data_IF_092707067921
#
_entry.id   IF_092707067921
#
_cell.length_a   1.000
_cell.length_b   1.000
_cell.length_c   1.000
_cell.angle_alpha   90.00
_cell.angle_beta   90.00
_cell.angle_gamma   90.00
#
_symmetry.space_group_name_H-M   'P 1'
#
loop_
_entity.id
_entity.type
_entity.pdbx_description
1 polymer ?
#
# COMPACT_ATOMS: atom_id res chain seq x y z
N UNK A 1 -3.28 -22.70 8.42
CA UNK A 1 -2.75 -22.16 7.38
C UNK A 1 -2.59 -21.23 6.63
N UNK A 2 -4.18 -20.97 6.57
CA UNK A 2 -4.96 -20.00 5.30
C UNK A 2 -4.44 -18.33 5.38
N UNK A 3 -4.19 -18.19 6.33
CA UNK A 3 -3.63 -16.75 6.58
C UNK A 3 -2.29 -16.31 6.12
N UNK A 4 -1.50 -16.65 6.32
CA UNK A 4 0.24 -16.86 6.05
C UNK A 4 0.21 -16.27 4.18
N UNK A 5 -1.30 -17.26 3.42
CA UNK A 5 -1.44 -16.68 1.80
C UNK A 5 -1.40 -15.51 1.55
N UNK A 6 -2.71 -14.74 2.51
CA UNK A 6 -3.35 -14.00 2.10
C UNK A 6 -2.23 -12.59 1.80
N UNK A 7 -1.43 -12.24 2.59
CA UNK A 7 -0.74 -11.16 2.52
C UNK A 7 0.43 -11.42 1.18
N UNK A 8 0.57 -12.99 1.00
CA UNK A 8 1.66 -12.66 0.26
C UNK A 8 1.09 -12.70 -1.11
N UNK A 9 -0.38 -13.90 -1.82
CA UNK A 9 -1.34 -13.31 -2.38
C UNK A 9 -1.65 -11.86 -2.39
N UNK A 10 -1.81 -11.16 -2.25
CA UNK A 10 -2.28 -9.89 -1.91
C UNK A 10 -0.50 -8.94 -2.08
N UNK A 11 0.34 -9.10 -2.24
CA UNK A 11 1.02 -8.42 -2.44
C UNK A 11 2.05 -8.69 -3.86
N UNK A 12 2.00 -9.94 -4.10
CA UNK A 12 2.24 -10.36 -5.25
C UNK A 12 0.20 -10.10 -6.29
N UNK A 13 -0.38 -9.60 -6.19
CA UNK A 13 -1.11 -9.06 -6.90
C UNK A 13 -0.93 -7.66 -7.25
N UNK A 14 -0.42 -7.19 -6.41
CA UNK A 14 -0.24 -5.70 -5.86
C UNK A 14 1.20 -5.52 -7.35
N UNK A 15 2.26 -6.60 -6.96
CA UNK A 15 3.34 -6.13 -8.09
C UNK A 15 3.17 -6.57 -9.33
N UNK A 16 2.30 -7.55 -9.77
CA UNK A 16 1.49 -8.19 -10.73
C UNK A 16 0.94 -6.61 -11.20
N UNK A 17 -0.03 -5.80 -10.84
CA UNK A 17 -0.32 -4.47 -11.53
C UNK A 17 0.64 -3.47 -11.73
N UNK A 18 1.75 -3.68 -10.63
CA UNK A 18 2.68 -2.70 -11.09
C UNK A 18 3.41 -3.28 -12.27
N UNK A 19 3.95 -4.76 -12.49
CA UNK A 19 4.33 -5.29 -13.64
C UNK A 19 3.40 -4.23 -15.38
N UNK A 20 2.31 -4.46 -15.10
CA UNK A 20 1.58 -4.48 -16.54
C UNK A 20 1.73 -2.74 -16.62
N UNK A 21 1.44 -2.24 -15.60
CA UNK A 21 1.77 -0.22 -15.67
C UNK A 21 3.39 -0.45 -16.25
N UNK A 22 3.99 -0.85 -16.02
CA UNK A 22 5.58 -0.84 -16.77
C UNK A 22 5.48 -0.69 -18.41
N UNK A 23 4.51 -1.20 -18.79
CA UNK A 23 4.46 -1.33 -20.30
C UNK A 23 3.73 -0.20 -20.82
N UNK A 24 2.43 0.63 -19.97
CA UNK A 24 2.03 1.52 -20.91
C UNK A 24 3.39 2.79 -20.63
N UNK A 25 3.44 3.63 -19.69
CA UNK A 25 4.55 4.52 -19.27
C UNK A 25 5.96 4.60 -20.65
N UNK A 26 6.81 3.11 -20.48
CA UNK A 26 7.14 3.19 -21.38
C UNK A 26 6.78 3.00 -22.92
N UNK A 27 5.90 1.90 -23.41
CA UNK A 27 5.67 1.59 -24.67
C UNK A 27 4.37 2.04 -25.28
N UNK A 28 3.36 1.78 -24.42
CA UNK A 28 2.41 2.24 -24.93
C UNK A 28 1.95 3.67 -25.06
N UNK A 29 2.00 3.97 -23.81
CA UNK A 29 1.76 5.66 -23.93
C UNK A 29 2.58 6.62 -24.91
N UNK A 30 3.44 6.39 -25.20
CA UNK A 30 4.34 7.31 -26.43
C UNK A 30 3.34 7.28 -27.63
N UNK A 31 2.85 6.10 -28.38
CA UNK A 31 1.49 6.26 -29.10
C UNK A 31 0.21 6.51 -29.52
N UNK A 32 0.29 7.11 -27.88
CA UNK A 32 -1.19 8.65 -27.68
C UNK A 32 -0.33 9.58 -27.54
N UNK A 33 1.11 10.17 -27.96
CA UNK A 33 1.35 11.75 -27.56
C UNK A 33 0.61 12.59 -28.99
N UNK A 34 -0.07 11.78 -30.30
CA UNK A 34 -0.77 12.69 -30.67
C UNK A 34 -2.15 13.27 -30.17
N UNK A 35 -2.52 13.03 -29.10
CA UNK A 35 -4.11 13.28 -28.33
C UNK A 35 -3.73 13.98 -27.48
N UNK A 36 -4.34 15.09 -27.03
CA UNK A 36 -4.43 15.76 -25.66
C UNK A 36 -4.45 15.00 -24.33
N UNK A 37 -3.38 15.05 -23.40
CA UNK A 37 -3.58 14.23 -22.11
C UNK A 37 -4.56 13.97 -21.64
N UNK A 38 -6.05 15.08 -21.43
CA UNK A 38 -7.11 14.81 -20.79
C UNK A 38 -8.33 14.12 -21.41
N UNK A 39 -7.92 14.07 -22.99
CA UNK A 39 -8.47 13.47 -24.01
C UNK A 39 -8.09 11.88 -23.68
N UNK A 40 -7.07 11.55 -23.72
CA UNK A 40 -5.99 10.40 -23.17
C UNK A 40 -6.54 9.62 -22.26
N UNK A 41 -7.08 10.34 -21.15
CA UNK A 41 -7.58 9.76 -19.68
C UNK A 41 -8.64 9.46 -19.74
N UNK A 42 -9.57 10.13 -20.33
CA UNK A 42 -11.53 10.17 -20.77
C UNK A 42 -11.59 8.66 -21.54
N UNK A 43 -10.60 8.84 -23.05
CA UNK A 43 -11.10 7.64 -23.38
C UNK A 43 -10.61 6.70 -22.89
N UNK A 44 -10.01 6.24 -22.05
CA UNK A 44 -8.85 5.14 -21.23
C UNK A 44 -10.01 4.60 -20.39
N UNK A 45 -10.32 5.52 -19.65
CA UNK A 45 -11.20 5.50 -18.75
C UNK A 45 -12.93 4.87 -19.23
N UNK A 46 -13.06 5.57 -20.39
CA UNK A 46 -14.00 5.29 -21.14
C UNK A 46 -15.03 3.51 -21.44
N UNK A 47 -13.20 2.85 -21.96
CA UNK A 47 -13.12 2.02 -22.29
C UNK A 47 -12.87 1.20 -21.19
N UNK A 48 -12.01 1.25 -20.21
CA UNK A 48 -12.20 0.69 -18.70
C UNK A 48 -13.26 0.29 -18.24
N UNK A 49 -13.77 1.18 -17.94
CA UNK A 49 -15.27 1.42 -17.29
C UNK A 49 -16.58 0.60 -18.01
N UNK A 50 -16.44 0.29 -19.16
CA UNK A 50 -17.17 -0.74 -20.20
C UNK A 50 -16.92 -1.86 -19.79
N UNK A 51 -15.43 -2.61 -19.64
CA UNK A 51 -15.18 -3.93 -18.84
C UNK A 51 -15.61 -4.09 -17.44
N UNK A 52 -15.14 -3.04 -16.92
CA UNK A 52 -15.90 -3.27 -15.02
C UNK A 52 -17.15 -3.10 -14.86
N UNK A 53 -18.31 -2.44 -15.86
CA UNK A 53 -19.09 -2.26 -15.79
C UNK A 53 -20.54 -3.59 -15.31
N UNK A 54 -20.09 -5.03 -15.24
CA UNK A 54 -20.50 -5.98 -15.04
C UNK A 54 -20.50 -6.07 -13.11
N UNK A 55 -19.24 -5.55 -12.60
CA UNK A 55 -19.36 -5.70 -11.22
C UNK A 55 -20.22 -4.45 -10.60
N UNK A 56 -20.50 -3.35 -11.50
CA UNK A 56 -21.73 -2.53 -10.73
C UNK A 56 -22.54 -3.43 -10.50
N UNK A 57 -23.31 -4.23 -11.37
CA UNK A 57 -24.57 -4.94 -11.51
C UNK A 57 -24.15 -6.03 -10.40
N UNK A 58 -23.56 -7.25 -10.37
CA UNK A 58 -22.77 -7.87 -9.95
C UNK A 58 -23.13 -7.58 -8.60
N UNK A 59 -22.79 -6.45 -7.78
CA UNK A 59 -22.39 -6.04 -6.08
C UNK A 59 -23.14 -4.91 -6.21
N UNK A 60 -24.33 -5.12 -6.81
CA UNK A 60 -25.14 -3.52 -6.70
C UNK A 60 -26.17 -3.48 -4.97
N UNK A 61 -25.84 -4.75 -4.52
CA UNK A 61 -26.79 -4.46 -3.10
C UNK A 61 -25.83 -3.72 -1.81
N UNK A 62 -24.33 -3.92 -2.76
CA UNK A 62 -22.92 -3.56 -1.77
C UNK A 62 -23.25 -1.91 -2.03
N UNK A 63 -23.32 -1.20 -3.19
CA UNK A 63 -23.80 -0.16 -3.09
C UNK A 63 -24.70 0.33 -1.91
N UNK A 64 -25.86 0.09 -1.33
CA UNK A 64 -26.67 0.41 -0.47
C UNK A 64 -26.13 0.80 0.94
N UNK A 65 -24.70 -0.13 1.29
CA UNK A 65 -23.70 -0.16 2.42
C UNK A 65 -23.05 0.83 1.98
N UNK A 66 -22.60 1.68 1.03
CA UNK A 66 -21.55 2.66 0.82
C UNK A 66 -22.12 3.92 1.89
N UNK A 67 -21.11 4.10 3.04
CA UNK A 67 -21.35 5.51 4.01
C UNK A 67 -21.10 6.43 3.55
N UNK A 68 -21.58 7.50 3.87
CA UNK A 68 -20.83 8.94 3.26
C UNK A 68 -19.42 9.26 2.89
N UNK A 69 -18.97 8.97 4.15
CA UNK A 69 -17.44 8.77 4.24
C UNK A 69 -16.93 7.74 2.89
N UNK A 70 -17.01 6.97 2.82
CA UNK A 70 -17.08 6.10 1.81
C UNK A 70 -17.05 6.56 0.39
N UNK A 71 -18.12 6.78 0.43
CA UNK A 71 -18.71 7.91 -1.10
C UNK A 71 -17.33 8.74 -1.46
N UNK A 72 -17.01 9.47 -0.41
CA UNK A 72 -16.06 10.88 -0.66
C UNK A 72 -14.49 10.16 -0.64
N UNK A 73 -14.45 9.14 -0.03
CA UNK A 73 -13.06 8.45 -0.58
C UNK A 73 -12.85 7.78 -1.82
N UNK A 74 -14.14 7.25 -2.39
CA UNK A 74 -14.29 6.84 -3.78
C UNK A 74 -14.24 7.73 -4.31
N UNK A 75 -14.96 8.77 -4.49
CA UNK A 75 -14.59 10.06 -5.56
C UNK A 75 -12.81 11.07 -4.98
N UNK A 76 -12.71 10.86 -3.97
CA UNK A 76 -11.25 10.99 -3.87
C UNK A 76 -10.30 10.30 -4.43
N UNK A 77 -10.91 9.23 -4.62
CA UNK A 77 -10.41 7.76 -5.23
C UNK A 77 -10.06 7.78 -6.77
N UNK A 78 -10.97 8.44 -7.37
CA UNK A 78 -11.63 8.56 -9.02
C UNK A 78 -11.09 10.05 -8.63
N UNK A 79 -10.69 11.09 -8.48
CA UNK A 79 -10.27 12.39 -8.55
C UNK A 79 -9.10 12.35 -8.61
N UNK A 80 -7.98 11.81 -7.31
CA UNK A 80 -5.92 11.71 -7.31
C UNK A 80 -6.02 10.44 -8.11
N UNK A 81 -6.69 9.30 -8.12
CA UNK A 81 -6.07 7.94 -8.86
C UNK A 81 -6.68 8.12 -10.30
N UNK A 82 -7.33 8.21 -10.77
CA UNK A 82 -7.65 8.15 -11.99
C UNK A 82 -7.71 9.82 -13.10
N UNK A 83 -8.23 10.73 -12.56
CA UNK A 83 -8.33 11.93 -13.20
C UNK A 83 -7.34 12.87 -13.07
N UNK A 84 -6.71 13.11 -12.07
CA UNK A 84 -5.14 14.40 -11.94
C UNK A 84 -4.30 13.70 -11.94
N UNK A 85 -4.03 12.21 -11.26
CA UNK A 85 -2.95 11.57 -11.24
C UNK A 85 -2.52 10.75 -12.55
N UNK A 86 -3.29 9.98 -13.43
CA UNK A 86 -2.66 10.48 -14.68
C UNK A 86 -2.54 11.29 -15.42
N UNK A 87 -3.35 12.73 -15.65
CA UNK A 87 -3.24 13.65 -16.65
C UNK A 87 -1.90 14.19 -15.96
N UNK A 88 -1.66 14.33 -14.70
CA UNK A 88 -0.40 15.15 -14.43
C UNK A 88 0.93 14.36 -14.61
N UNK A 89 0.21 12.79 -14.75
CA UNK A 89 1.81 11.70 -15.13
C UNK A 89 2.19 11.83 -16.64
N UNK A 90 0.89 11.73 -17.44
CA UNK A 90 0.47 11.63 -18.71
C UNK A 90 1.27 13.28 -19.36
N UNK A 91 1.20 14.15 -18.77
CA UNK A 91 1.44 15.93 -19.42
C UNK A 91 3.31 15.82 -18.52
N UNK A 92 3.19 15.35 -17.79
CA UNK A 92 4.69 15.28 -17.32
C UNK A 92 5.89 14.53 -18.07
N UNK A 93 5.25 13.19 -19.00
CA UNK A 93 5.84 12.59 -19.88
C UNK A 93 5.99 13.42 -21.00
N UNK A 94 4.37 14.08 -21.25
CA UNK A 94 4.72 14.48 -22.74
C UNK A 94 5.41 16.00 -22.66
N UNK A 95 6.10 16.53 -21.77
CA UNK A 95 6.28 17.69 -21.83
C UNK A 95 8.08 17.42 -21.89
N UNK A 96 8.62 15.79 -21.61
CA UNK A 96 9.72 15.55 -22.03
C UNK A 96 10.18 14.84 -23.30
N UNK A 97 8.95 15.09 -24.25
CA UNK A 97 8.94 14.78 -25.70
C UNK A 97 9.43 12.70 -25.77
N UNK A 98 9.37 12.60 -24.40
CA UNK A 98 10.29 10.88 -24.28
C UNK A 98 11.20 10.53 -24.30
N UNK A 99 12.38 11.53 -24.12
CA UNK A 99 13.84 11.66 -24.28
C UNK A 99 13.92 11.31 -22.61
N UNK A 100 13.57 12.23 -21.85
CA UNK A 100 14.43 11.87 -20.70
C UNK A 100 13.64 11.67 -19.65
N UNK A 101 12.83 10.26 -19.96
CA UNK A 101 11.64 10.14 -18.52
C UNK A 101 11.85 9.91 -17.59
N UNK A 102 13.07 9.28 -17.57
CA UNK A 102 13.42 8.77 -15.98
C UNK A 102 13.22 9.59 -15.03
N UNK A 103 13.31 11.28 -15.11
CA UNK A 103 13.42 11.95 -13.99
C UNK A 103 11.75 11.77 -13.74
N UNK A 104 10.88 11.75 -14.81
CA UNK A 104 9.30 11.80 -13.99
C UNK A 104 9.40 10.47 -13.60
N UNK A 105 9.99 9.51 -13.96
CA UNK A 105 9.35 7.85 -13.10
C UNK A 105 10.15 8.22 -12.05
N UNK A 106 11.62 9.02 -11.74
CA UNK A 106 11.82 9.00 -10.49
C UNK A 106 11.30 9.73 -9.44
N UNK A 107 10.72 10.99 -10.05
CA UNK A 107 10.03 11.46 -8.91
C UNK A 107 8.75 10.88 -8.59
N UNK A 108 8.21 10.10 -9.52
CA UNK A 108 7.16 9.54 -9.07
C UNK A 108 7.07 8.53 -7.92
N UNK A 109 8.67 7.70 -7.49
CA UNK A 109 8.77 6.73 -7.17
C UNK A 109 8.36 7.67 -5.39
N UNK A 110 8.65 8.95 -5.71
CA UNK A 110 8.07 9.08 -3.85
C UNK A 110 6.46 9.04 -3.24
N UNK A 111 5.95 8.29 -4.43
CA UNK A 111 4.48 8.22 -4.21
C UNK A 111 4.28 7.29 -2.45
N UNK A 112 5.57 6.17 -2.54
CA UNK A 112 5.27 5.87 -0.82
C UNK A 112 5.25 6.58 0.25
N UNK A 113 6.09 7.68 0.34
CA UNK A 113 6.16 8.64 1.54
C UNK A 113 4.59 9.23 1.78
N UNK A 114 4.46 9.71 0.90
CA UNK A 114 2.68 9.93 1.11
C UNK A 114 1.72 9.33 1.11
N UNK A 115 1.90 7.98 0.63
CA UNK A 115 0.64 6.77 1.35
C UNK A 115 1.13 6.57 2.66
N UNK A 116 2.52 5.89 2.87
CA UNK A 116 2.78 5.99 4.14
C UNK A 116 2.09 7.09 5.53
N UNK A 117 2.77 8.49 4.90
CA UNK A 117 2.30 9.19 5.71
C UNK A 117 0.62 9.87 6.24
N UNK A 118 0.23 9.39 4.37
CA UNK A 118 -1.63 9.79 5.11
C UNK A 118 -2.16 8.29 5.61
N UNK A 119 -1.71 7.20 5.46
CA UNK A 119 -2.36 5.65 6.01
C UNK A 119 -1.87 5.66 7.32
N UNK A 120 -0.95 6.39 8.05
CA UNK A 120 -0.33 6.76 9.25
C UNK A 120 -1.79 7.43 10.23
N UNK A 121 -2.50 8.64 9.11
CA UNK A 121 -2.94 9.33 9.87
C UNK A 121 -4.76 8.73 9.64
N UNK A 122 -5.22 8.53 8.42
CA UNK A 122 -6.57 8.32 8.10
C UNK A 122 -6.31 6.62 8.29
N UNK A 123 -6.02 5.70 8.21
CA UNK A 123 -5.72 4.29 8.49
C UNK A 123 -5.19 3.44 10.01
N UNK A 124 -4.70 5.05 10.49
CA UNK A 124 -4.12 4.67 11.46
C UNK A 124 -2.87 3.43 11.54
N UNK A 125 -2.06 3.05 10.03
CA UNK A 125 -1.48 1.95 9.89
C UNK A 125 -0.17 2.74 10.72
N UNK A 126 0.79 1.95 11.17
CA UNK A 126 1.57 2.09 11.89
C UNK A 126 2.59 0.47 11.94
N UNK A 127 4.00 0.47 11.62
CA UNK A 127 4.74 -0.86 11.73
C UNK A 127 6.02 -0.64 12.60
N UNK A 128 6.45 -1.45 12.37
CA UNK A 128 7.76 -1.52 13.50
C UNK A 128 8.75 -0.85 12.55
N UNK A 129 9.89 -0.15 13.57
CA UNK A 129 10.88 0.62 13.10
C UNK A 129 11.73 -0.23 11.32
N UNK A 130 11.77 -1.30 12.00
CA UNK A 130 12.84 -1.70 10.65
C UNK A 130 11.80 -1.98 9.14
N UNK A 131 10.49 -1.88 9.71
CA UNK A 131 9.71 -1.09 8.13
C UNK A 131 10.05 0.03 7.70
N UNK A 132 10.41 1.07 8.25
CA UNK A 132 11.15 1.99 7.46
C UNK A 132 12.10 2.54 7.29
N UNK A 133 12.83 1.26 7.55
CA UNK A 133 14.20 0.94 7.36
C UNK A 133 14.35 0.50 5.85
N UNK A 134 13.43 -0.35 5.67
CA UNK A 134 13.03 -1.05 4.37
C UNK A 134 12.43 -0.18 3.50
N UNK A 135 11.58 0.36 3.89
CA UNK A 135 10.91 1.19 2.95
C UNK A 135 12.36 2.18 2.47
N UNK A 136 12.73 2.61 3.13
CA UNK A 136 13.70 3.78 3.04
C UNK A 136 14.72 3.05 1.56
N UNK A 137 15.39 2.06 2.11
CA UNK A 137 16.25 0.89 1.16
C UNK A 137 15.62 0.52 -0.03
N UNK A 138 14.39 0.42 0.01
CA UNK A 138 13.41 0.09 -1.20
C UNK A 138 13.70 1.35 -2.40
N UNK A 139 13.12 2.32 -1.67
CA UNK A 139 13.07 3.90 -2.62
C UNK A 139 15.33 3.80 -3.20
N UNK A 140 15.87 3.56 -2.33
CA UNK A 140 17.45 3.43 -2.95
C UNK A 140 17.21 2.93 -4.02
N UNK A 141 16.96 1.51 -4.07
CA UNK A 141 17.07 0.58 -4.74
C UNK A 141 16.04 0.99 -5.76
N UNK A 142 15.10 1.52 -5.81
CA UNK A 142 14.50 2.28 -6.86
C UNK A 142 15.00 2.88 -7.55
N UNK A 143 15.65 3.79 -6.70
CA UNK A 143 16.94 5.03 -7.71
C UNK A 143 17.72 4.38 -8.32
N UNK A 144 18.23 3.54 -7.92
CA UNK A 144 19.64 2.70 -8.91
C UNK A 144 18.78 1.56 -9.87
N UNK A 145 17.83 1.19 -9.66
CA UNK A 145 16.87 0.76 -10.79
C UNK A 145 16.70 1.85 -12.38
N UNK A 146 16.47 2.99 -11.61
CA UNK A 146 16.18 4.04 -12.91
C UNK A 146 17.66 4.58 -13.34
N UNK A 147 18.66 4.15 -12.94
CA UNK A 147 19.87 5.07 -13.43
C UNK A 147 20.92 4.18 -13.48
N UNK A 148 21.40 3.86 -14.79
CA UNK A 148 22.64 3.27 -15.05
C UNK A 148 23.84 4.14 -14.36
N UNK A 149 24.08 5.33 -15.03
CA UNK A 149 25.19 6.08 -13.70
C UNK A 149 24.22 6.69 -12.77
N UNK A 150 23.76 6.52 -11.48
CA UNK A 150 23.85 7.42 -10.54
C UNK A 150 24.26 8.44 -10.40
N UNK A 151 25.57 9.05 -11.07
CA UNK A 151 26.30 9.94 -11.06
C UNK A 151 26.16 11.03 -12.18
N UNK A 152 25.37 10.63 -12.87
CA UNK A 152 24.77 10.96 -14.32
C UNK A 152 23.74 11.62 -14.36
N UNK A 153 22.69 12.07 -12.91
CA UNK A 153 21.51 13.12 -13.10
C UNK A 153 22.11 14.09 -13.94
N UNK A 154 21.35 14.26 -14.95
CA UNK A 154 21.85 15.77 -15.85
C UNK A 154 20.08 16.37 -15.05
N UNK A 155 19.73 16.93 -14.43
CA UNK A 155 18.91 18.13 -14.21
C UNK A 155 19.13 19.08 -15.03
N UNK A 156 19.14 18.70 -16.24
CA UNK A 156 19.10 19.68 -17.12
C UNK A 156 17.91 20.83 -17.56
N UNK A 157 17.54 21.13 -18.65
CA UNK A 157 16.46 22.11 -18.46
C UNK A 157 15.05 21.19 -18.12
N UNK A 158 15.21 20.38 -17.36
CA UNK A 158 14.08 19.67 -16.78
C UNK A 158 13.11 20.41 -16.06
N UNK A 159 12.03 20.87 -16.88
CA UNK A 159 11.26 22.12 -16.33
C UNK A 159 10.43 21.94 -15.11
N UNK A 160 10.86 22.86 -14.48
CA UNK A 160 10.17 22.76 -13.52
C UNK A 160 8.57 22.38 -13.25
N UNK A 161 7.68 22.56 -14.57
CA UNK A 161 6.66 22.20 -14.61
C UNK A 161 6.74 20.52 -14.38
N UNK A 162 7.50 19.84 -14.89
CA UNK A 162 7.43 18.63 -15.37
C UNK A 162 7.63 17.91 -13.87
N UNK A 163 8.83 18.30 -13.02
CA UNK A 163 9.20 18.38 -11.41
C UNK A 163 7.68 18.05 -10.92
N UNK A 164 7.17 19.34 -10.73
CA UNK A 164 5.94 19.89 -10.31
C UNK A 164 4.75 18.75 -10.78
N UNK A 165 4.70 18.13 -11.59
CA UNK A 165 3.79 17.43 -12.30
C UNK A 165 4.25 15.81 -11.41
N UNK A 166 4.93 15.50 -11.85
CA UNK A 166 5.23 14.05 -11.76
C UNK A 166 5.01 14.04 -9.72
N UNK A 167 5.54 15.03 -9.29
CA UNK A 167 5.37 14.84 -7.61
C UNK A 167 3.75 15.28 -7.01
N UNK A 168 3.50 15.70 -7.94
CA UNK A 168 1.45 15.98 -8.21
C UNK A 168 1.06 14.38 -8.41
N UNK A 169 1.39 13.64 -9.58
CA UNK A 169 1.04 12.41 -9.27
C UNK A 169 1.52 11.57 -8.27
N UNK A 170 2.80 11.39 -7.83
CA UNK A 170 3.30 10.98 -6.84
C UNK A 170 2.08 10.97 -5.60
N UNK A 171 1.82 12.09 -5.25
CA UNK A 171 0.85 12.69 -4.33
C UNK A 171 -0.25 12.23 -4.87
N UNK A 172 -1.22 11.97 -6.21
CA UNK A 172 -2.14 11.47 -6.65
C UNK A 172 -2.44 10.21 -6.15
N UNK A 173 -1.56 9.92 -6.57
CA UNK A 173 -1.62 8.01 -6.70
C UNK A 173 -1.10 7.40 -5.16
N UNK A 174 -0.41 8.00 -4.71
CA UNK A 174 -0.10 7.59 -2.84
C UNK A 174 -1.67 7.75 -2.26
N UNK A 175 -2.38 9.16 -2.07
CA UNK A 175 -3.29 9.04 -1.50
C UNK A 175 -4.59 8.40 -1.90
N UNK A 176 -4.59 8.71 -3.12
CA UNK A 176 -5.36 7.77 -3.53
C UNK A 176 -5.32 6.06 -3.29
N UNK A 177 -4.17 5.30 -2.90
CA UNK A 177 -4.20 4.47 -2.42
C UNK A 177 -4.92 3.92 -0.74
N UNK A 178 -4.54 5.39 -0.19
CA UNK A 178 -4.88 5.51 1.25
C UNK A 178 -6.42 5.35 2.07
N UNK A 179 -6.71 6.42 0.49
CA UNK A 179 -8.21 6.19 0.79
C UNK A 179 -8.99 5.26 -0.32
N UNK A 180 -8.66 4.57 -1.11
CA UNK A 180 -8.69 3.26 -1.58
C UNK A 180 -8.99 2.25 -0.81
N UNK A 181 -7.48 1.96 0.20
CA UNK A 181 -7.68 0.87 1.01
C UNK A 181 -9.02 1.53 1.84
N UNK A 182 -9.27 3.01 2.60
CA UNK A 182 -9.90 2.55 3.16
C UNK A 182 -11.44 2.50 2.79
N UNK A 183 -11.72 2.59 1.36
CA UNK A 183 -13.16 2.72 0.79
C UNK A 183 -13.07 0.59 0.84
N UNK A 184 -12.75 0.03 0.59
CA UNK A 184 -12.32 -1.27 0.48
C UNK A 184 -12.86 -1.95 1.65
N UNK A 185 -12.63 -1.44 2.92
CA UNK A 185 -13.24 -2.06 4.23
C UNK A 185 -14.46 -3.18 4.09
N UNK A 186 -15.74 -2.60 3.35
CA UNK A 186 -16.80 -3.17 2.94
C UNK A 186 -17.32 -2.97 1.46
N UNK A 187 -16.47 -2.88 0.80
CA UNK A 187 -16.84 -3.24 -0.71
C UNK A 187 -16.10 -3.79 -1.81
N UNK A 188 -16.74 -4.47 -2.08
CA UNK A 188 -16.02 -5.29 -3.43
C UNK A 188 -14.79 -4.71 -4.44
N UNK A 189 -13.83 -5.08 -4.45
CA UNK A 189 -12.27 -4.77 -5.06
C UNK A 189 -13.10 -4.15 -6.65
N UNK A 190 -13.64 -5.05 -7.14
CA UNK A 190 -14.18 -4.91 -8.34
C UNK A 190 -15.25 -3.86 -8.71
N UNK A 191 -16.24 -3.68 -7.64
CA UNK A 191 -17.32 -2.43 -7.75
C UNK A 191 -16.08 -1.59 -7.33
N UNK A 192 -15.31 -0.99 -6.60
CA UNK A 192 -14.22 -0.15 -6.23
C UNK A 192 -14.15 0.42 -7.50
N UNK A 193 -13.42 -0.62 -8.21
CA UNK A 193 -12.94 -0.08 -9.74
C UNK A 193 -13.51 0.28 -10.59
N UNK A 194 -15.05 -0.03 -10.43
CA UNK A 194 -15.90 0.16 -11.85
C UNK A 194 -16.47 1.82 -11.17
N UNK A 195 -16.93 1.67 -9.69
CA UNK A 195 -16.97 3.34 -8.97
C UNK A 195 -15.79 4.79 -9.66
N UNK A 196 -14.40 3.78 -9.20
CA UNK A 196 -13.36 4.49 -9.67
C UNK A 196 -13.40 4.98 -11.16
N UNK A 197 -13.77 4.29 -12.23
CA UNK A 197 -13.47 4.60 -13.70
C UNK A 197 -14.75 5.29 -13.89
N UNK A 198 -15.66 5.25 -13.34
CA UNK A 198 -17.27 5.64 -13.41
C UNK A 198 -16.79 6.93 -13.27
N UNK A 199 -16.69 7.29 -12.03
CA UNK A 199 -16.42 8.80 -11.49
C UNK A 199 -15.75 9.40 -12.45
N UNK A 200 -14.29 8.93 -12.75
CA UNK A 200 -13.37 9.62 -13.61
C UNK A 200 -13.14 10.14 -14.71
N UNK A 201 -14.55 9.48 -15.39
CA UNK A 201 -15.30 9.85 -16.50
C UNK A 201 -16.00 11.03 -16.58
N UNK A 202 -16.90 10.87 -15.50
CA UNK A 202 -17.46 12.68 -15.04
C UNK A 202 -16.42 13.64 -14.83
N UNK A 203 -15.66 13.14 -13.66
CA UNK A 203 -14.53 14.45 -13.81
C UNK A 203 -13.54 15.01 -14.74
N UNK A 204 -13.78 13.83 -15.63
CA UNK A 204 -12.76 13.88 -17.27
C UNK A 204 -13.44 14.54 -18.56
N UNK A 205 -15.10 14.56 -18.43
CA UNK A 205 -15.83 15.05 -19.46
C UNK A 205 -15.95 16.73 -19.87
N UNK A 206 -15.61 17.34 -18.57
CA UNK A 206 -15.32 18.75 -18.55
C UNK A 206 -14.06 19.26 -19.86
N UNK A 207 -13.03 18.60 -19.47
CA UNK A 207 -11.62 19.12 -19.77
C UNK A 207 -11.56 18.26 -21.31
N UNK A 208 -12.81 16.92 -21.29
CA UNK A 208 -12.38 16.09 -22.44
C UNK A 208 -13.50 16.96 -23.94
N UNK A 209 -14.79 17.69 -23.42
CA UNK A 209 -15.20 17.68 -24.21
C UNK A 209 -14.95 18.36 -25.25
N UNK A 210 -13.75 19.33 -25.54
CA UNK A 210 -13.41 20.62 -27.10
C UNK A 210 -12.33 19.54 -27.66
N UNK A 211 -12.45 18.19 -27.18
CA UNK A 211 -11.83 17.52 -28.01
C UNK A 211 -12.41 16.34 -28.52
N UNK A 212 -13.63 16.37 -28.44
CA UNK A 212 -15.08 15.37 -29.22
C UNK A 212 -14.91 15.44 -30.31
N UNK A 213 -14.86 16.33 -31.53
CA UNK A 213 -14.66 16.53 -32.83
C UNK A 213 -13.41 15.62 -33.61
N UNK A 214 -12.76 15.52 -32.41
CA UNK A 214 -11.53 15.20 -33.09
C UNK A 214 -11.75 13.51 -32.94
N UNK A 215 -12.51 12.97 -32.60
CA UNK A 215 -13.02 11.32 -32.71
C UNK A 215 -12.95 10.70 -33.73
N UNK A 216 -13.48 11.50 -34.68
CA UNK A 216 -13.79 11.04 -36.38
C UNK A 216 -11.94 10.68 -36.93
N UNK A 217 -10.83 11.31 -36.52
CA UNK A 217 -10.13 11.39 -36.90
C UNK A 217 -8.69 10.63 -36.29
N UNK A 218 -9.41 9.70 -35.28
CA UNK A 218 -8.17 9.23 -34.28
C UNK A 218 -7.80 8.04 -35.04
N UNK A 219 -6.28 7.73 -35.62
CA UNK A 219 -5.79 6.89 -36.40
C UNK A 219 -5.78 4.94 -35.24
N UNK A 220 -6.42 4.18 -36.85
CA UNK A 220 -6.80 2.77 -35.85
C UNK A 220 -5.12 2.52 -35.11
N UNK A 221 -4.52 2.81 -35.10
CA UNK A 221 -3.38 2.39 -34.44
C UNK A 221 -3.20 3.02 -32.81
N UNK A 222 -4.09 3.98 -32.95
CA UNK A 222 -4.18 4.66 -31.50
C UNK A 222 -5.44 3.89 -30.77
N UNK A 223 -6.16 3.39 -31.39
CA UNK A 223 -7.54 2.57 -30.72
C UNK A 223 -6.81 1.51 -30.59
N UNK A 224 -6.31 0.90 -31.25
CA UNK A 224 -5.51 -0.46 -30.71
C UNK A 224 -4.64 -0.13 -29.49
N UNK A 225 -3.59 0.88 -29.66
CA UNK A 225 -2.90 1.09 -27.95
C UNK A 225 -4.14 1.24 -27.19
N UNK A 226 -4.75 2.13 -27.27
CA UNK A 226 -5.72 2.29 -26.25
C UNK A 226 -6.88 0.72 -25.44
N UNK A 227 -6.83 -0.30 -26.41
CA UNK A 227 -7.71 -1.61 -25.65
C UNK A 227 -6.34 -2.42 -25.32
N UNK A 228 -5.00 -2.21 -25.82
CA UNK A 228 -3.98 -3.08 -25.02
C UNK A 228 -3.70 -2.22 -23.91
N UNK A 229 -3.97 -0.98 -23.43
CA UNK A 229 -4.07 -0.28 -22.41
C UNK A 229 -4.69 -1.17 -21.50
N UNK A 230 -6.18 -0.92 -21.53
CA UNK A 230 -7.30 -1.14 -21.08
C UNK A 230 -7.22 -2.71 -20.42
N UNK A 231 -7.24 -3.32 -21.49
CA UNK A 231 -6.76 -5.12 -21.15
C UNK A 231 -5.39 -5.35 -20.57
N UNK A 232 -4.78 -4.49 -20.03
CA UNK A 232 -2.84 -4.49 -19.32
C UNK A 232 -3.28 -3.67 -18.45
N UNK A 233 -2.52 -2.13 -18.15
CA UNK A 233 -2.37 -1.68 -17.74
C UNK A 233 -3.08 -0.45 -17.14
N UNK A 234 -4.78 -0.69 -17.29
CA UNK A 234 -5.68 0.29 -17.09
C UNK A 234 -6.71 -0.65 -16.41
N UNK A 235 -7.55 -1.23 -16.76
CA UNK A 235 -8.94 -2.12 -16.13
C UNK A 235 -8.47 -3.06 -15.38
N UNK A 236 -7.85 -4.05 -15.67
CA UNK A 236 -6.87 -5.11 -15.51
C UNK A 236 -6.24 -4.76 -14.62
N UNK A 237 -5.53 -4.44 -14.56
CA UNK A 237 -4.02 -3.66 -13.39
C UNK A 237 -4.67 -3.09 -12.44
N UNK A 238 -5.41 -2.49 -12.62
CA UNK A 238 -6.28 -2.09 -11.27
C UNK A 238 -7.11 -2.95 -10.95
N UNK A 239 -8.21 -4.00 -11.58
CA UNK A 239 -9.07 -4.57 -10.55
C UNK A 239 -7.99 -5.80 -9.86
N UNK A 240 -6.74 -5.92 -10.60
CA UNK A 240 -5.42 -7.02 -9.69
C UNK A 240 -4.93 -6.25 -8.49
N UNK A 241 -4.98 -4.62 -8.41
CA UNK A 241 -4.09 -3.95 -7.28
C UNK A 241 -5.38 -3.47 -6.49
N UNK A 242 -6.60 -3.42 -7.01
CA UNK A 242 -7.31 -3.12 -5.51
C UNK A 242 -7.41 -4.88 -4.83
N UNK A 243 -8.04 -5.61 -5.64
CA UNK A 243 -7.74 -7.41 -4.97
C UNK A 243 -6.89 -7.27 -4.00
N UNK A 244 -5.02 -6.80 -4.15
CA UNK A 244 -4.10 -6.94 -3.59
C UNK A 244 -4.57 -6.02 -2.55
N UNK A 245 -4.59 -4.67 -2.57
CA UNK A 245 -4.76 -3.52 -1.41
C UNK A 245 -6.02 -4.31 -0.56
N UNK A 246 -6.57 -4.98 -0.40
CA UNK A 246 -7.66 -5.25 0.22
C UNK A 246 -7.08 -5.97 1.16
N UNK A 247 -6.31 -6.99 0.86
CA UNK A 247 -5.13 -8.23 1.83
C UNK A 247 -4.28 -7.31 2.11
N UNK A 248 -3.60 -6.30 1.90
CA UNK A 248 -2.77 -5.82 2.58
C UNK A 248 -2.79 -4.30 3.08
N UNK A 249 -1.68 -3.99 3.74
CA UNK A 249 -2.08 -1.92 4.38
C UNK A 249 -1.52 -1.48 2.85
N UNK A 250 -1.91 -0.20 3.04
CA UNK A 250 -2.10 0.86 1.83
C UNK A 250 -0.27 1.28 2.05
N UNK A 251 0.36 1.22 2.61
CA UNK A 251 2.08 1.41 3.04
C UNK A 251 2.52 0.34 2.48
N UNK A 252 2.21 -0.85 2.26
CA UNK A 252 2.59 -1.94 1.79
C UNK A 252 2.56 -2.24 0.63
N UNK A 253 1.11 -2.16 -0.13
CA UNK A 253 1.12 -1.66 -1.61
C UNK A 253 1.98 -0.66 -1.91
N UNK A 254 2.20 0.33 -1.73
CA UNK A 254 2.89 1.18 -2.40
C UNK A 254 4.09 0.86 -2.53
N UNK A 255 4.84 0.15 -1.68
CA UNK A 255 6.50 -0.23 -1.65
C UNK A 255 6.33 -1.40 -2.48
N UNK A 256 5.30 -2.44 -2.82
CA UNK A 256 5.11 -3.11 -3.67
C UNK A 256 4.80 -2.65 -5.39
N UNK A 257 4.53 -1.85 -5.39
CA UNK A 257 4.13 -1.13 -6.68
C UNK A 257 5.95 -0.13 -7.00
N UNK A 258 6.47 -0.27 -6.40
CA UNK A 258 8.02 -0.22 -6.32
C UNK A 258 8.69 -1.48 -7.55
N UNK A 259 7.99 -2.32 -7.79
CA UNK A 259 8.12 -3.55 -8.96
C UNK A 259 7.71 -3.05 -10.08
N UNK A 260 7.56 -1.64 -10.26
CA UNK A 260 7.40 -0.97 -11.64
C UNK A 260 8.85 -0.95 -12.45
N UNK A 261 9.50 -0.14 -11.65
CA UNK A 261 11.34 0.00 -12.71
C UNK A 261 11.97 -1.12 -12.88
N UNK A 262 12.07 -1.97 -11.90
CA UNK A 262 12.61 -3.63 -12.17
C UNK A 262 11.70 -4.40 -13.59
N UNK A 263 10.49 -4.34 -13.54
CA UNK A 263 10.41 -4.52 -15.00
C UNK A 263 10.62 -3.86 -15.99
N UNK A 264 10.07 -2.40 -16.04
CA UNK A 264 11.14 -1.75 -17.15
C UNK A 264 12.05 -1.75 -17.65
N UNK A 265 13.12 -2.11 -16.94
CA UNK A 265 14.64 -2.60 -16.88
C UNK A 265 14.60 -3.68 -17.65
N UNK A 266 13.73 -4.82 -17.24
CA UNK A 266 13.93 -5.92 -17.88
C UNK A 266 13.21 -6.06 -19.44
N UNK A 267 12.04 -5.32 -19.61
CA UNK A 267 11.58 -5.30 -20.65
C UNK A 267 12.55 -4.39 -21.30
N UNK A 268 12.99 -3.58 -20.76
CA UNK A 268 14.48 -2.67 -22.03
C UNK A 268 15.31 -3.97 -22.24
N UNK A 269 15.77 -4.82 -21.55
CA UNK A 269 16.43 -5.90 -21.86
C UNK A 269 15.90 -6.42 -22.86
N UNK A 270 14.44 -7.05 -23.23
CA UNK A 270 14.10 -8.03 -23.83
C UNK A 270 13.44 -7.34 -25.07
N UNK A 271 13.35 -5.99 -25.49
CA UNK A 271 12.65 -5.19 -26.42
C UNK A 271 13.99 -4.87 -27.31
N UNK A 272 15.04 -4.33 -26.49
CA UNK A 272 15.80 -3.15 -27.13
C UNK A 272 17.10 -3.49 -26.99
N UNK A 273 17.58 -4.72 -26.41
CA UNK A 273 18.37 -6.18 -26.31
C UNK A 273 19.58 -5.08 -25.27
N UNK A 274 19.31 -4.20 -24.24
CA UNK A 274 19.90 -3.18 -23.28
C UNK A 274 20.13 -4.12 -22.40
N UNK A 275 21.71 -4.19 -22.02
CA UNK A 275 22.24 -4.89 -21.08
C UNK A 275 22.14 -4.00 -19.50
N UNK A 276 21.83 -4.85 -18.93
CA UNK A 276 21.82 -4.26 -17.33
C UNK A 276 22.86 -3.59 -16.77
N UNK A 277 23.24 -2.79 -16.05
CA UNK A 277 24.23 -1.99 -15.73
C UNK A 277 24.29 -2.81 -14.03
N UNK A 278 25.80 -2.89 -13.69
CA UNK A 278 25.83 -3.63 -12.39
C UNK A 278 25.06 -2.08 -11.40
N UNK A 279 24.83 -1.69 -11.29
CA UNK A 279 23.73 0.00 -10.81
C UNK A 279 22.61 -0.61 -11.04
N UNK A 280 21.97 -0.94 -11.65
CA UNK A 280 20.70 -1.19 -12.12
C UNK A 280 20.11 -2.98 -11.20
N UNK A 281 21.29 -4.03 -11.61
CA UNK A 281 21.45 -5.15 -10.71
C UNK A 281 21.44 -5.51 -9.16
N UNK A 282 21.82 -4.28 -9.09
CA UNK A 282 22.39 -4.18 -7.54
C UNK A 282 21.39 -2.99 -7.03
N UNK A 283 20.53 -2.43 -7.84
CA UNK A 283 19.66 -1.33 -7.22
C UNK A 283 18.17 -2.08 -7.12
N UNK A 284 17.84 -3.26 -8.25
CA UNK A 284 17.03 -3.95 -8.41
C UNK A 284 16.58 -5.18 -7.20
N UNK A 285 17.54 -5.53 -7.24
CA UNK A 285 18.12 -7.34 -5.86
C UNK A 285 17.78 -6.02 -4.60
N UNK A 286 18.57 -5.33 -4.16
CA UNK A 286 18.01 -4.27 -3.13
C UNK A 286 16.70 -4.20 -2.74
N UNK A 287 15.90 -3.29 -3.65
CA UNK A 287 14.69 -3.18 -3.28
C UNK A 287 13.61 -4.40 -3.69
N UNK A 288 14.14 -5.71 -4.24
CA UNK A 288 13.38 -7.07 -3.98
C UNK A 288 13.45 -7.48 -2.60
N UNK A 289 14.64 -7.41 -1.99
CA UNK A 289 15.31 -7.52 -0.60
C UNK A 289 14.18 -6.88 -0.19
N UNK A 290 13.98 -5.59 -0.32
CA UNK A 290 13.69 -4.34 1.05
C UNK A 290 12.49 -4.96 1.02
N UNK A 291 11.51 -4.66 -0.24
CA UNK A 291 10.24 -5.12 -0.39
C UNK A 291 9.64 -6.29 0.73
N UNK A 292 10.67 -7.20 -0.01
CA UNK A 292 10.44 -8.75 0.62
C UNK A 292 9.99 -8.77 2.28
N UNK A 293 11.14 -8.47 2.83
CA UNK A 293 11.41 -7.61 4.65
C UNK A 293 10.28 -7.22 4.78
N UNK A 294 9.86 -5.69 4.05
CA UNK A 294 8.59 -4.92 4.78
C UNK A 294 7.45 -5.88 4.59
N UNK A 295 7.25 -6.97 3.76
CA UNK A 295 6.58 -8.17 3.99
C UNK A 295 6.47 -9.13 4.77
N UNK A 296 7.53 -9.45 4.98
CA UNK A 296 7.61 -10.36 5.94
C UNK A 296 6.97 -9.73 7.91
N UNK A 297 7.31 -8.56 7.71
CA UNK A 297 7.39 -7.68 9.23
C UNK A 297 5.82 -7.91 8.98
N UNK A 298 4.53 -7.90 8.34
CA UNK A 298 3.54 -7.79 8.68
C UNK A 298 2.92 -8.85 8.68
N UNK A 299 3.47 -10.03 8.46
CA UNK A 299 3.11 -11.21 8.87
C UNK A 299 2.46 -11.07 10.04
N UNK A 300 1.46 -11.88 10.43
CA UNK A 300 0.56 -12.39 11.65
C UNK A 300 1.53 -13.21 12.45
N UNK A 301 2.14 -13.16 13.61
CA UNK A 301 2.65 -14.35 14.33
C UNK A 301 1.91 -14.87 15.19
N UNK A 302 1.70 -16.22 15.44
CA UNK A 302 1.15 -16.75 16.59
C UNK A 302 2.42 -17.32 17.60
N UNK A 303 2.11 -17.06 18.67
CA UNK A 303 2.78 -17.40 20.17
C UNK A 303 1.95 -18.10 20.70
N UNK A 304 2.69 -19.35 21.28
CA UNK A 304 1.73 -20.26 22.57
C UNK A 304 2.78 -20.74 23.39
N UNK A 305 2.31 -20.98 24.72
CA UNK A 305 3.24 -21.53 25.47
C UNK A 305 2.77 -21.25 27.25
N UNK A 306 3.12 -21.63 27.79
CA UNK A 306 2.73 -22.29 29.43
C UNK A 306 3.06 -20.91 29.90
N UNK A 307 1.66 -19.84 30.40
CA UNK A 307 1.55 -18.51 31.60
C UNK A 307 3.13 -19.19 32.86
N UNK A 308 3.57 -18.07 32.50
CA UNK A 308 5.32 -18.23 33.75
C UNK A 308 4.32 -17.41 35.25
N UNK A 309 5.13 -17.42 36.53
CA UNK A 309 4.88 -17.31 37.45
C UNK A 309 5.36 -15.30 37.52
N UNK A 310 4.20 -14.04 37.42
CA UNK A 310 4.74 -12.76 36.87
C UNK A 310 5.07 -11.80 38.51
N UNK A 311 6.04 -11.11 38.18
CA UNK A 311 6.31 -10.21 39.78
C UNK A 311 4.78 -9.71 40.50
N UNK A 312 3.41 -9.98 39.80
CA UNK A 312 2.06 -9.64 40.31
C UNK A 312 2.32 -7.74 40.54
N UNK A 313 2.83 -7.41 39.48
CA UNK A 313 2.65 -5.91 39.10
C UNK A 313 1.53 -5.07 38.11
N UNK A 314 1.46 -6.50 36.97
CA UNK A 314 -0.20 -6.19 36.79
C UNK A 314 -1.65 -5.79 37.22
N UNK A 315 -1.22 -6.27 38.10
CA UNK A 315 -2.91 -6.62 39.23
C UNK A 315 -2.77 -4.75 39.72
N UNK A 316 -1.73 -4.30 40.31
CA UNK A 316 -1.73 -2.75 40.67
C UNK A 316 -2.33 -2.01 39.69
N UNK A 317 -2.58 -2.31 38.31
CA UNK A 317 -3.35 -1.21 37.32
C UNK A 317 -4.00 -1.53 36.58
N UNK A 318 -5.17 -3.04 37.36
CA UNK A 318 -5.70 -3.54 36.82
C UNK A 318 -5.65 -3.96 35.63
N UNK A 319 -4.53 -4.40 34.92
CA UNK A 319 -4.33 -5.28 33.77
C UNK A 319 -3.90 -6.68 34.13
N UNK A 320 -4.52 -7.74 33.88
CA UNK A 320 -4.08 -8.93 34.48
C UNK A 320 -3.21 -9.69 33.18
N UNK A 321 -2.02 -9.69 33.35
CA UNK A 321 -1.38 -9.99 32.22
C UNK A 321 -0.63 -11.48 31.98
N UNK A 322 -0.41 -12.55 31.11
CA UNK A 322 0.62 -13.51 31.10
C UNK A 322 1.36 -13.16 30.60
N UNK A 323 2.32 -13.69 31.53
CA UNK A 323 3.75 -13.10 31.25
C UNK A 323 4.08 -14.85 29.98
N UNK A 324 4.80 -14.83 29.42
CA UNK A 324 5.29 -15.87 28.20
C UNK A 324 7.10 -16.06 28.27
N UNK A 325 7.45 -16.82 28.13
CA UNK A 325 8.96 -17.03 27.72
C UNK A 325 9.67 -16.01 26.24
N UNK A 326 9.88 -15.41 26.56
CA UNK A 326 10.79 -14.37 25.59
C UNK A 326 11.08 -14.83 24.71
N UNK A 327 12.06 -16.34 24.48
CA UNK A 327 12.24 -17.08 23.37
C UNK A 327 11.20 -16.76 22.51
N UNK A 328 9.85 -17.09 22.73
CA UNK A 328 8.21 -17.26 21.96
C UNK A 328 8.54 -16.33 20.90
N UNK A 329 8.94 -15.40 21.37
CA UNK A 329 9.00 -14.11 20.80
C UNK A 329 10.24 -13.76 19.33
N UNK A 330 11.20 -14.55 18.93
CA UNK A 330 11.94 -14.69 17.96
C UNK A 330 11.88 -14.34 17.21
N UNK A 331 10.72 -13.82 16.22
CA UNK A 331 10.10 -13.45 14.92
C UNK A 331 9.26 -11.94 15.25
N UNK A 332 9.29 -11.70 16.39
CA UNK A 332 8.31 -10.63 16.67
C UNK A 332 9.10 -9.30 16.92
N UNK A 333 8.79 -8.34 16.24
CA UNK A 333 9.05 -7.10 16.53
C UNK A 333 8.77 -6.77 17.98
N UNK A 334 9.67 -5.56 18.52
CA UNK A 334 9.45 -5.10 19.83
C UNK A 334 8.88 -4.19 19.68
N UNK A 335 7.72 -4.32 20.62
CA UNK A 335 6.62 -3.15 20.59
C UNK A 335 5.03 -4.04 21.34
N UNK A 336 3.80 -3.10 21.12
CA UNK A 336 2.66 -3.38 21.79
C UNK A 336 1.43 -4.09 20.62
N UNK A 337 1.42 -4.61 20.24
CA UNK A 337 0.38 -5.29 19.32
C UNK A 337 -1.19 -5.69 19.52
N UNK A 338 -1.87 -5.74 19.02
CA UNK A 338 -3.39 -6.03 19.22
C UNK A 338 -3.02 -7.74 18.82
N UNK A 339 -4.15 -8.67 19.99
CA UNK A 339 -3.94 -10.18 19.08
C UNK A 339 -5.46 -10.72 19.52
N UNK A 340 -5.47 -12.15 19.21
CA UNK A 340 -6.81 -12.87 18.96
C UNK A 340 -5.83 -13.77 20.00
N UNK A 341 -6.88 -13.76 21.48
CA UNK A 341 -5.89 -14.99 22.25
C UNK A 341 -6.97 -16.60 22.35
N UNK A 342 -6.31 -17.43 22.39
CA UNK A 342 -7.12 -18.61 22.53
C UNK A 342 -7.14 -19.36 23.90
N UNK A 343 -7.55 -19.73 24.72
CA UNK A 343 -7.29 -19.98 25.81
C UNK A 343 -8.25 -21.00 26.37
N UNK A 344 -8.38 -22.39 26.12
CA UNK A 344 -8.96 -23.50 26.83
C UNK A 344 -10.30 -23.83 25.84
N UNK A 345 -10.00 -23.08 24.37
CA UNK A 345 -11.04 -23.48 23.29
C UNK A 345 -12.16 -21.96 23.32
N UNK A 346 -11.72 -20.86 24.00
CA UNK A 346 -12.53 -19.89 24.24
C UNK A 346 -11.87 -18.85 23.80
N UNK A 347 -12.59 -18.00 22.84
CA UNK A 347 -11.04 -16.56 22.00
C UNK A 347 -12.15 -15.16 22.42
N UNK A 348 -10.59 -15.04 23.38
CA UNK A 348 -10.56 -13.21 24.18
C UNK A 348 -9.89 -12.38 23.15
N UNK A 349 -10.00 -11.23 22.99
CA UNK A 349 -8.73 -9.82 22.26
C UNK A 349 -8.45 -9.89 23.67
N UNK A 350 -6.95 -9.54 23.12
CA UNK A 350 -6.00 -8.93 23.77
C UNK A 350 -5.23 -8.04 23.37
N UNK A 351 -3.90 -7.36 24.12
CA UNK A 351 -2.47 -7.10 23.63
C UNK A 351 -1.39 -7.61 24.28
N UNK A 352 -0.67 -7.98 23.21
CA UNK A 352 0.84 -8.65 23.08
C UNK A 352 1.58 -7.10 23.25
N UNK A 353 2.35 -7.15 24.47
CA UNK A 353 3.79 -6.11 24.78
C UNK A 353 4.93 -7.08 24.45
N UNK A 354 6.07 -6.68 23.59
CA UNK A 354 7.38 -7.33 23.42
C UNK A 354 8.09 -6.49 23.90
N UNK A 355 9.13 -6.49 24.44
CA UNK A 355 9.93 -5.32 24.81
C UNK A 355 10.52 -5.11 26.00
N UNK A 356 11.23 -4.06 26.24
CA UNK A 356 12.14 -4.07 27.11
C UNK A 356 11.73 -3.49 28.70
N UNK A 357 11.85 -4.41 29.84
CA UNK A 357 10.96 -4.30 31.12
C UNK A 357 12.21 -3.25 31.99
N UNK A 358 11.70 -2.06 32.11
CA UNK A 358 12.88 -1.14 32.86
C UNK A 358 12.88 -1.29 34.38
N UNK A 359 11.68 -2.69 35.08
CA UNK A 359 11.44 -3.06 36.33
C UNK A 359 13.10 -4.02 36.67
N UNK A 360 13.29 -4.95 35.68
CA UNK A 360 13.57 -6.22 35.65
C UNK A 360 14.67 -6.12 34.95
N UNK A 361 15.03 -4.81 34.52
CA UNK A 361 16.30 -4.79 33.25
C UNK A 361 16.43 -5.89 32.34
N UNK A 362 15.25 -6.64 31.48
CA UNK A 362 15.55 -7.15 30.78
C UNK A 362 14.38 -7.31 29.98
N UNK A 363 14.14 -8.25 28.62
CA UNK A 363 13.05 -7.94 28.01
C UNK A 363 11.86 -9.02 28.28
N UNK A 364 10.44 -8.80 28.34
CA UNK A 364 9.29 -9.61 28.80
C UNK A 364 8.36 -9.62 27.31
N UNK A 365 7.96 -10.69 27.71
CA UNK A 365 6.72 -11.21 26.85
C UNK A 365 5.62 -10.82 27.19
N UNK A 366 4.78 -9.83 27.71
CA UNK A 366 3.42 -10.12 28.31
C UNK A 366 2.20 -9.38 27.30
N UNK A 367 1.24 -10.60 27.75
CA UNK A 367 -0.30 -10.76 27.11
C UNK A 367 -1.38 -10.21 27.94
N UNK A 368 -1.80 -9.04 27.43
CA UNK A 368 -3.00 -8.53 28.25
C UNK A 368 -4.43 -8.99 27.74
N UNK A 369 -5.11 -10.20 28.50
CA UNK A 369 -6.32 -10.52 27.94
C UNK A 369 -7.85 -9.69 28.49
N UNK A 370 -8.50 -9.33 27.70
CA UNK A 370 -9.68 -8.40 27.92
C UNK A 370 -10.88 -8.92 28.35
N UNK A 371 -11.02 -8.38 29.28
CA UNK A 371 -12.45 -9.14 30.19
C UNK A 371 -12.48 -10.34 31.10
N UNK A 372 -11.40 -11.12 31.01
CA UNK A 372 -10.66 -11.93 31.80
C UNK A 372 -10.48 -11.58 32.89
N UNK A 373 -11.12 -12.54 34.30
CA UNK A 373 -11.29 -12.59 35.70
C UNK A 373 -10.93 -13.59 35.94
N UNK A 374 -10.26 -14.79 35.58
CA UNK A 374 -10.10 -16.25 35.94
C UNK A 374 -8.18 -15.83 36.42
N UNK A 375 -7.42 -17.09 36.72
CA UNK A 375 -6.16 -17.47 36.98
C UNK A 375 -5.80 -17.68 35.90
N UNK A 376 -4.07 -17.37 35.24
CA UNK A 376 -4.12 -17.61 34.56
C UNK A 376 -2.35 -18.73 34.37
N UNK A 377 -2.14 -18.83 35.69
CA UNK A 377 -0.71 -19.18 36.17
C UNK A 377 -0.75 -20.44 35.72
N UNK A 378 0.04 -21.44 35.23
CA UNK A 378 0.68 -22.26 34.56
C UNK A 378 -0.64 -22.67 33.06
N UNK A 379 -1.42 -22.12 32.97
CA UNK A 379 -2.39 -22.61 31.49
C UNK A 379 -1.54 -22.38 30.27
N UNK A 380 -1.80 -22.76 29.53
CA UNK A 380 -1.07 -22.94 28.10
C UNK A 380 -1.83 -21.78 27.37
N UNK A 381 -1.80 -20.39 26.42
CA UNK A 381 -2.33 -19.50 26.08
C UNK A 381 -1.73 -19.21 24.64
N UNK A 382 -2.40 -19.79 23.47
CA UNK A 382 -1.96 -19.21 22.23
C UNK A 382 -2.53 -17.56 21.78
N UNK A 383 -1.30 -16.86 21.11
CA UNK A 383 -2.04 -15.61 20.67
C UNK A 383 -1.46 -15.49 19.67
N UNK A 384 -2.45 -14.89 18.61
CA UNK A 384 -2.12 -14.28 17.62
C UNK A 384 -2.42 -12.99 16.72
N UNK A 385 -0.99 -12.11 16.27
CA UNK A 385 -0.79 -10.94 16.63
C UNK A 385 -2.31 -10.49 15.27
N UNK A 386 -2.70 -9.36 15.56
CA UNK A 386 -3.39 -8.54 14.53
C UNK A 386 -3.10 -7.10 13.91
N UNK A 387 -2.78 -6.70 14.63
CA UNK A 387 -1.78 -5.13 14.08
C UNK A 387 -1.05 -4.56 15.01
N UNK A 388 0.36 -4.26 14.78
CA UNK A 388 0.94 -3.44 15.41
C UNK A 388 0.42 -2.16 15.51
N UNK A 389 0.93 -1.78 16.94
CA UNK A 389 0.26 -0.53 17.85
C UNK A 389 0.61 0.41 18.33
N UNK A 390 2.20 0.13 18.69
CA UNK A 390 3.01 1.04 18.94
C UNK A 390 4.99 0.18 19.09
N UNK A 391 5.12 1.34 19.32
CA UNK A 391 7.22 1.37 20.17
C UNK A 391 6.68 1.21 21.18
N UNK A 392 8.02 0.04 22.11
CA UNK A 392 7.71 0.31 23.15
C UNK A 392 7.91 1.66 23.89
N UNK A 393 7.01 1.98 24.80
CA UNK A 393 7.40 3.02 25.31
C UNK A 393 7.73 3.60 27.43
N UNK A 394 8.66 4.10 27.63
CA UNK A 394 9.01 4.17 29.09
C UNK A 394 7.78 5.18 29.41
N UNK A 395 7.42 4.78 30.40
CA UNK A 395 6.56 5.49 31.31
C UNK A 395 6.97 6.39 32.78
N UNK A 396 6.73 7.15 33.31
CA UNK A 396 6.89 8.54 34.14
C UNK A 396 5.96 7.98 35.24
N UNK A 397 5.25 7.19 35.15
CA UNK A 397 3.96 7.08 36.48
C UNK A 397 3.54 5.79 35.98
N UNK A 398 2.58 5.42 36.69
CA UNK A 398 1.37 4.62 36.39
C UNK A 398 0.24 4.63 35.93
N UNK A 399 -0.03 5.92 36.30
CA UNK A 399 -0.88 6.95 35.90
C UNK A 399 -1.11 6.88 34.65
N UNK A 400 0.02 7.43 33.59
CA UNK A 400 0.20 7.57 32.27
C UNK A 400 0.41 6.57 31.69
N UNK A 401 1.07 4.87 32.38
CA UNK A 401 0.60 3.77 31.92
C UNK A 401 -0.34 3.24 31.81
N UNK A 402 -1.89 3.75 32.53
CA UNK A 402 -3.02 3.70 32.26
C UNK A 402 -3.82 3.72 31.76
N UNK A 403 -3.63 5.60 31.07
CA UNK A 403 -4.08 5.96 30.12
C UNK A 403 -3.36 5.74 29.10
N UNK A 404 -2.82 5.56 28.69
CA UNK A 404 -2.07 4.92 27.46
C UNK A 404 -2.73 3.18 27.16
N UNK A 405 -2.94 2.69 28.08
CA UNK A 405 -3.56 1.39 27.97
C UNK A 405 -4.98 1.70 27.52
N UNK A 406 -5.69 2.25 28.10
CA UNK A 406 -7.16 2.92 27.49
C UNK A 406 -7.09 3.17 26.49
N UNK A 407 -6.22 3.68 26.07
CA UNK A 407 -5.85 4.71 24.09
C UNK A 407 -5.79 3.36 23.47
N UNK A 408 -4.75 2.63 24.40
CA UNK A 408 -4.30 1.13 23.35
C UNK A 408 -5.23 0.38 23.04
N UNK A 409 -6.39 0.30 23.82
CA UNK A 409 -7.14 -0.69 23.37
C UNK A 409 -8.55 -0.15 22.79
N UNK A 410 -8.93 1.42 22.63
CA UNK A 410 -9.73 2.15 22.02
C UNK A 410 -9.55 2.07 20.71
N UNK A 411 -8.05 2.05 20.59
CA UNK A 411 -7.51 2.28 18.94
C UNK A 411 -7.67 1.19 18.17
N UNK A 412 -7.39 -0.17 19.00
CA UNK A 412 -7.37 -1.78 18.78
C UNK A 412 -8.60 -1.99 18.70
N UNK A 413 -9.64 -1.78 18.91
CA UNK A 413 -11.23 -2.51 18.46
C UNK A 413 -12.18 -1.15 17.90
N UNK A 414 -11.96 -0.05 17.71
CA UNK A 414 -12.63 0.60 16.41
C UNK A 414 -12.41 0.58 15.63
N UNK A 415 -13.40 -0.49 14.54
CA UNK A 415 -13.55 -0.81 13.28
C UNK A 415 -14.01 0.38 12.87
#
# INVERSE_FOLDING_TARGET
MQIKNKIFVGALAVVISALLWSLDGTFLRPHLASLPPSFVVFLEHSLGFVILLPFLFIYKFELKNITKKQWLTIFWVALFGGALGTTFFTKALFLTGFVDVSVVILLQKFQPIFAILLSAIILRERFPAKFYIYAFLALIGGYFVTFKDPTSINFGNATTMMAIFSLLAAFSWGSSTTFGKYSLKNINYGLLSALRFGFTIIIMLIPAIKYFSTLSSIEPNVWKTLAIIVFTSGAVAMYLYYFGLKKIPASLATLCELAWPVSAVIFDYFFNNNILSITQITGATLLIISVTLATRLNKTQTISGIVLPGANNGEKVGARTANLDVALAKDLAKGLYSCKVSLEGTFYRGLIYYGFNSLTNKDCLEIHILEFNDDLYGKNITATTERYLRFPKKFKSVEKLSEQIKKDLSQSFSE
#
